data_IF_007265512493
#
_entry.id   IF_007265512493
#
_cell.length_a   1.000
_cell.length_b   1.000
_cell.length_c   1.000
_cell.angle_alpha   90.00
_cell.angle_beta   90.00
_cell.angle_gamma   90.00
#
_symmetry.space_group_name_H-M   'P 1'
#
loop_
_entity.id
_entity.type
_entity.pdbx_description
1 polymer ?
#
# COMPACT_ATOMS: atom_id res chain seq x y z
N UNK A 1 -1.25 -20.18 26.16
CA UNK A 1 -2.50 -19.44 25.53
C UNK A 1 -1.57 -18.73 24.07
N UNK A 2 -1.49 -19.68 22.96
CA UNK A 2 -0.79 -19.25 21.66
C UNK A 2 -1.56 -18.25 20.99
N UNK A 3 -0.33 -16.38 21.44
CA UNK A 3 -0.82 -15.38 20.91
C UNK A 3 -1.21 -15.45 19.23
N UNK A 4 -2.19 -15.27 18.79
CA UNK A 4 -2.64 -15.45 17.22
C UNK A 4 -2.31 -13.97 16.30
N UNK A 5 -1.30 -14.10 16.01
CA UNK A 5 -0.32 -13.13 15.32
C UNK A 5 -0.51 -13.28 13.82
N UNK A 6 -0.39 -12.26 12.91
CA UNK A 6 -0.07 -12.16 11.30
C UNK A 6 1.37 -11.51 11.20
N UNK A 7 1.91 -11.88 10.57
CA UNK A 7 3.91 -11.73 9.84
C UNK A 7 3.23 -10.74 8.94
N UNK A 8 3.52 -9.19 8.89
CA UNK A 8 3.86 -8.37 7.35
C UNK A 8 4.65 -8.21 7.04
N UNK A 9 5.10 -9.21 5.82
CA UNK A 9 7.01 -8.46 5.50
C UNK A 9 6.39 -7.14 4.53
N UNK A 10 6.92 -6.19 4.83
CA UNK A 10 7.23 -4.96 3.89
C UNK A 10 8.26 -4.79 2.91
N UNK A 11 7.72 -4.90 1.81
CA UNK A 11 9.16 -4.17 0.40
C UNK A 11 8.59 -2.72 -0.04
N UNK A 12 9.53 -1.87 0.02
CA UNK A 12 9.48 -0.51 -0.48
C UNK A 12 10.39 -0.20 -1.67
N UNK A 13 9.71 0.34 -2.50
CA UNK A 13 9.77 0.37 -3.94
C UNK A 13 9.74 2.48 -4.00
N UNK A 14 10.86 3.08 -4.21
CA UNK A 14 10.96 4.36 -4.46
C UNK A 14 11.37 4.66 -5.90
N UNK A 15 11.01 6.01 -6.38
CA UNK A 15 11.11 6.53 -8.36
C UNK A 15 11.56 7.52 -7.85
N UNK A 16 12.56 8.56 -8.04
CA UNK A 16 12.93 9.74 -7.74
C UNK A 16 12.80 10.95 -8.92
N UNK A 17 12.01 12.18 -8.32
CA UNK A 17 12.22 12.81 -8.77
C UNK A 17 13.02 14.15 -8.09
N UNK A 18 13.98 14.98 -8.72
CA UNK A 18 14.73 15.91 -7.95
C UNK A 18 13.88 16.92 -6.73
N UNK A 19 13.51 16.71 -5.71
CA UNK A 19 13.11 17.44 -4.79
C UNK A 19 12.47 16.74 -3.59
N UNK A 20 12.95 16.41 -2.28
CA UNK A 20 12.86 15.95 -1.01
C UNK A 20 12.86 14.84 -0.32
N UNK A 21 13.34 14.48 0.58
CA UNK A 21 13.97 13.59 1.40
C UNK A 21 12.49 12.78 1.89
N UNK A 22 11.99 12.42 0.50
CA UNK A 22 10.54 11.34 0.81
C UNK A 22 11.09 10.26 1.37
N UNK A 23 11.47 9.67 2.65
CA UNK A 23 11.22 8.98 3.34
C UNK A 23 10.15 8.68 3.57
N UNK A 24 8.89 7.72 2.91
CA UNK A 24 7.07 7.56 3.23
C UNK A 24 6.94 7.17 4.26
N UNK A 25 6.96 8.01 5.40
CA UNK A 25 6.68 7.16 6.99
C UNK A 25 5.52 6.71 6.62
N UNK A 26 5.40 5.14 6.17
CA UNK A 26 4.44 4.35 6.56
C UNK A 26 4.36 4.06 7.62
N UNK A 27 3.38 3.68 8.22
CA UNK A 27 3.21 3.67 9.94
C UNK A 27 2.14 2.76 9.50
N UNK A 28 1.67 1.31 10.46
CA UNK A 28 0.51 0.40 10.32
C UNK A 28 -0.12 0.88 11.93
N UNK A 29 -0.95 1.75 12.39
CA UNK A 29 -1.64 1.61 13.05
C UNK A 29 -2.73 0.56 13.55
N UNK A 30 -2.57 -0.03 14.94
CA UNK A 30 -3.89 -0.65 15.90
C UNK A 30 -3.84 -0.47 16.97
N UNK A 31 -5.47 -0.01 17.21
CA UNK A 31 -5.56 0.28 18.72
C UNK A 31 -4.40 1.18 19.27
N UNK A 32 -4.26 1.87 18.71
CA UNK A 32 -3.42 3.59 19.14
C UNK A 32 -2.13 2.90 19.47
N UNK A 33 -1.02 2.18 18.76
CA UNK A 33 -0.01 1.76 18.57
C UNK A 33 0.10 1.73 16.88
N UNK A 34 1.65 2.26 16.92
CA UNK A 34 1.91 3.09 16.04
C UNK A 34 3.23 1.86 15.66
N UNK A 35 3.24 1.08 14.36
CA UNK A 35 4.90 0.35 13.77
C UNK A 35 5.00 1.18 12.66
N UNK A 36 6.23 1.89 12.91
CA UNK A 36 7.31 2.97 11.60
C UNK A 36 7.37 1.39 10.78
N UNK A 37 7.46 1.83 9.25
CA UNK A 37 8.25 1.21 8.34
C UNK A 37 9.39 2.08 8.50
N UNK A 38 10.49 1.55 8.62
CA UNK A 38 11.59 2.10 8.52
C UNK A 38 12.93 1.60 7.74
N UNK A 39 12.59 0.47 7.12
CA UNK A 39 14.04 -0.21 6.25
C UNK A 39 12.97 -1.20 5.29
N UNK A 40 13.64 -1.34 4.24
CA UNK A 40 13.47 -2.36 3.14
C UNK A 40 13.46 -3.80 3.74
N UNK A 41 12.23 -4.46 3.71
CA UNK A 41 11.76 -5.54 4.54
C UNK A 41 11.52 -5.35 5.72
N UNK A 42 10.81 -4.82 6.29
CA UNK A 42 10.04 -4.46 8.12
C UNK A 42 9.50 -5.92 7.93
N UNK A 43 9.35 -6.42 8.94
CA UNK A 43 8.55 -7.62 9.58
C UNK A 43 7.61 -7.09 11.28
N UNK A 44 6.68 -7.05 10.61
CA UNK A 44 5.30 -6.45 11.66
C UNK A 44 4.43 -7.63 12.03
N UNK A 45 4.21 -7.74 13.50
CA UNK A 45 3.51 -9.03 13.95
C UNK A 45 2.27 -8.25 14.66
N UNK A 46 0.87 -8.29 13.57
CA UNK A 46 -0.15 -7.47 14.30
C UNK A 46 -0.85 -8.17 14.65
N UNK A 47 -1.98 -7.97 15.82
CA UNK A 47 -3.33 -8.55 16.39
C UNK A 47 -4.18 -8.82 15.17
N UNK A 48 -5.15 -9.58 15.40
CA UNK A 48 -6.11 -10.22 14.14
C UNK A 48 -6.96 -9.17 14.63
N UNK A 49 -6.74 -7.99 14.51
CA UNK A 49 -8.20 -6.85 13.90
C UNK A 49 -7.39 -5.71 13.09
N UNK A 50 -8.84 -5.19 12.89
CA UNK A 50 -8.67 -4.09 11.88
C UNK A 50 -7.67 -2.95 12.24
N UNK A 51 -6.72 -2.79 11.41
CA UNK A 51 -5.68 -1.82 11.37
C UNK A 51 -5.78 -0.71 10.55
N UNK A 52 -5.09 0.34 10.05
CA UNK A 52 -4.95 1.03 9.61
C UNK A 52 -2.95 1.61 8.49
N UNK A 53 -3.29 2.19 7.47
CA UNK A 53 -1.87 2.14 7.34
C UNK A 53 -1.93 3.57 6.75
N UNK A 54 -1.07 4.24 7.54
CA UNK A 54 -0.82 5.77 7.50
C UNK A 54 -0.01 5.80 6.70
N UNK A 55 0.45 7.11 5.33
CA UNK A 55 1.46 7.33 5.31
C UNK A 55 1.22 8.93 4.47
N UNK A 56 2.53 9.69 4.35
CA UNK A 56 2.38 10.92 3.23
C UNK A 56 2.53 10.87 2.15
N UNK A 57 2.00 11.51 1.27
CA UNK A 57 2.00 11.85 -0.34
C UNK A 57 1.52 13.28 -0.34
N UNK A 58 1.79 13.41 -1.75
CA UNK A 58 1.33 14.41 -2.51
C UNK A 58 -0.04 14.18 -2.71
N UNK A 59 -1.00 15.41 -3.04
CA UNK A 59 -2.09 14.85 -3.01
C UNK A 59 -2.08 14.69 -5.17
N UNK A 60 -3.08 13.59 -4.86
CA UNK A 60 -3.36 13.37 -6.76
C UNK A 60 -4.32 14.56 -7.01
N UNK A 61 -3.91 14.76 -8.14
CA UNK A 61 -4.25 15.70 -9.87
C UNK A 61 -4.50 15.67 -11.46
N UNK A 62 -5.57 14.98 -11.06
CA UNK A 62 -5.67 14.83 -12.30
C UNK A 62 -5.72 15.66 -13.54
N UNK A 63 -6.02 16.95 -13.11
CA UNK A 63 -5.90 18.20 -13.81
C UNK A 63 -4.81 18.62 -14.64
N UNK A 64 -3.74 18.60 -13.61
CA UNK A 64 -2.07 18.89 -13.60
C UNK A 64 -1.13 17.46 -13.68
N UNK A 65 -2.07 16.88 -14.18
CA UNK A 65 -0.77 15.19 -14.49
C UNK A 65 -0.22 15.10 -13.31
N UNK A 66 -0.45 15.25 -11.99
CA UNK A 66 -0.19 14.71 -10.63
C UNK A 66 -0.51 13.30 -10.27
N UNK A 67 0.19 12.56 -10.78
CA UNK A 67 -0.65 11.00 -10.51
C UNK A 67 -0.38 10.47 -9.46
N UNK A 68 0.03 10.99 -8.36
CA UNK A 68 1.03 10.24 -7.37
C UNK A 68 0.10 9.54 -6.41
N UNK A 69 -0.20 8.69 -6.44
CA UNK A 69 -0.53 7.51 -5.63
C UNK A 69 -0.11 6.58 -5.02
N UNK A 70 0.11 5.83 -4.07
CA UNK A 70 0.81 4.89 -3.37
C UNK A 70 -0.09 3.60 -4.14
N UNK A 71 0.69 2.86 -4.55
CA UNK A 71 0.18 1.23 -5.20
C UNK A 71 0.86 0.02 -3.93
N UNK A 72 -0.30 -0.44 -3.68
CA UNK A 72 -0.09 -1.63 -2.94
C UNK A 72 -0.36 -2.85 -3.43
N UNK A 73 0.59 -3.91 -3.38
CA UNK A 73 0.53 -4.77 -3.59
C UNK A 73 0.22 -6.01 -3.04
N UNK A 74 -0.81 -7.14 -2.31
CA UNK A 74 -0.59 -7.76 -1.26
C UNK A 74 -0.56 -8.78 -1.58
N UNK A 75 0.48 -10.09 -1.08
CA UNK A 75 0.67 -11.11 -1.15
C UNK A 75 0.22 -12.26 -0.22
N UNK A 76 0.23 -13.36 -0.36
CA UNK A 76 0.36 -14.12 0.82
C UNK A 76 1.42 -15.83 0.44
N UNK A 77 1.95 -15.78 -0.47
CA UNK A 77 3.16 -16.70 -0.82
C UNK A 77 4.26 -15.71 -1.34
N UNK A 78 5.16 -15.90 -0.78
CA UNK A 78 6.81 -15.61 -0.49
C UNK A 78 7.38 -16.16 -2.08
N UNK A 79 6.78 -17.31 -3.08
CA UNK A 79 7.11 -17.39 -4.03
C UNK A 79 6.76 -16.47 -5.35
N UNK A 80 5.55 -15.56 -4.98
CA UNK A 80 5.51 -15.01 -5.83
C UNK A 80 5.98 -13.51 -6.01
N UNK A 81 6.57 -13.57 -4.79
CA UNK A 81 7.53 -12.04 -4.37
C UNK A 81 8.32 -12.02 -5.75
N UNK A 82 8.61 -10.75 -6.84
CA UNK A 82 9.72 -10.72 -7.33
C UNK A 82 10.88 -10.19 -7.07
N UNK A 83 12.07 -10.31 -7.60
CA UNK A 83 13.46 -10.01 -7.26
C UNK A 83 12.93 -8.15 -8.19
N UNK A 84 13.03 -7.14 -7.06
CA UNK A 84 12.56 -6.06 -7.78
C UNK A 84 13.94 -5.14 -7.46
N UNK A 85 14.58 -4.91 -8.73
CA UNK A 85 16.29 -4.37 -8.81
C UNK A 85 15.67 -2.79 -9.47
N UNK A 86 16.73 -2.13 -9.04
CA UNK A 86 16.96 -0.74 -9.44
C UNK A 86 17.22 -0.50 -11.49
N UNK A 87 16.70 0.32 -12.10
CA UNK A 87 15.93 0.24 -13.25
C UNK A 87 15.27 -0.90 -13.71
N UNK A 88 14.76 -1.72 -12.93
CA UNK A 88 13.70 -2.26 -13.88
C UNK A 88 12.23 -1.32 -13.96
N UNK A 89 11.68 -2.07 -15.63
CA UNK A 89 10.87 -0.82 -15.34
C UNK A 89 9.47 -1.52 -14.41
N UNK A 90 8.85 -1.25 -14.25
CA UNK A 90 7.49 -1.37 -13.56
C UNK A 90 6.37 -1.99 -14.05
N UNK A 91 6.03 -1.98 -15.36
CA UNK A 91 5.37 -2.74 -16.08
C UNK A 91 5.98 -4.82 -15.88
N UNK A 92 7.12 -4.69 -15.60
CA UNK A 92 7.47 -6.08 -15.74
C UNK A 92 7.27 -6.81 -14.52
N UNK A 93 6.79 -5.60 -13.39
CA UNK A 93 6.43 -6.87 -12.12
C UNK A 93 4.64 -6.84 -12.45
N UNK A 94 4.40 -8.54 -12.05
CA UNK A 94 3.11 -8.78 -12.34
C UNK A 94 2.09 -8.16 -11.67
N UNK A 95 2.42 -7.62 -10.42
CA UNK A 95 1.01 -7.22 -9.65
C UNK A 95 1.38 -5.38 -10.32
N UNK A 96 1.79 -4.65 -10.53
CA UNK A 96 2.44 -3.61 -10.87
C UNK A 96 1.97 -3.07 -12.00
N UNK A 97 1.73 -4.29 -13.16
CA UNK A 97 1.55 -4.08 -14.89
C UNK A 97 0.10 -3.27 -15.14
N UNK A 98 0.57 -3.07 -16.21
CA UNK A 98 -0.60 -2.22 -17.12
C UNK A 98 -2.13 -3.00 -17.01
N UNK A 99 -2.88 -2.11 -15.83
CA UNK A 99 -4.68 -2.97 -16.10
C UNK A 99 -4.45 -3.13 -14.80
N UNK A 100 -3.31 -3.90 -14.06
CA UNK A 100 -3.69 -4.87 -12.34
C UNK A 100 -3.96 -4.22 -11.31
N UNK A 101 -4.72 -2.51 -11.65
CA UNK A 101 -4.93 -1.99 -10.90
C UNK A 101 -6.38 -2.10 -10.31
N UNK A 102 -6.16 -2.78 -8.95
CA UNK A 102 -8.21 -2.83 -8.82
C UNK A 102 -9.43 -1.55 -8.93
N UNK A 103 -10.34 -1.29 -9.55
CA UNK A 103 -11.47 -0.82 -8.89
C UNK A 103 -11.59 -0.70 -7.34
N UNK A 104 -11.65 0.40 -6.97
CA UNK A 104 -12.75 0.43 -5.80
C UNK A 104 -13.77 0.71 -5.38
N UNK A 105 -14.85 0.39 -4.27
CA UNK A 105 -16.14 0.09 -4.61
C UNK A 105 -16.76 1.18 -5.23
N UNK A 106 -17.98 1.10 -5.05
CA UNK A 106 -19.27 2.14 -5.56
C UNK A 106 -18.97 3.94 -4.33
N UNK A 107 -18.11 3.39 -3.27
CA UNK A 107 -18.03 4.52 -2.51
C UNK A 107 -16.95 5.22 -2.00
N UNK A 108 -16.06 4.72 -3.71
CA UNK A 108 -14.51 5.18 -3.90
C UNK A 108 -13.45 4.59 -3.44
N UNK A 109 -13.71 4.05 -1.88
CA UNK A 109 -13.08 2.89 -1.00
C UNK A 109 -13.04 1.59 -1.32
N UNK A 110 -12.17 0.94 -0.92
CA UNK A 110 -11.85 -0.80 -0.88
C UNK A 110 -12.59 -1.08 0.64
N UNK A 111 -13.80 -2.11 0.63
CA UNK A 111 -14.06 -2.75 1.11
C UNK A 111 -13.19 -3.84 1.87
N UNK A 112 -12.44 -4.63 1.03
CA UNK A 112 -11.44 -5.61 1.26
C UNK A 112 -10.01 -5.38 0.67
N UNK A 113 -8.78 -5.72 1.17
CA UNK A 113 -7.82 -5.79 0.77
C UNK A 113 -7.76 -7.34 -0.11
N UNK A 114 -7.49 -6.70 -1.57
CA UNK A 114 -7.36 -8.25 -2.42
C UNK A 114 -5.89 -8.79 -2.00
N UNK A 115 -5.85 -9.75 -2.02
CA UNK A 115 -4.61 -10.88 -1.91
C UNK A 115 -4.50 -11.21 -2.97
N UNK A 116 -3.17 -11.02 -3.92
CA UNK A 116 -2.95 -11.95 -4.79
C UNK A 116 -1.80 -11.91 -5.39
N UNK A 117 -1.10 -12.00 -6.27
CA UNK A 117 0.12 -11.94 -7.10
C UNK A 117 -0.22 -11.37 -8.42
N UNK A 118 -1.05 -10.45 -8.82
CA UNK A 118 -1.55 -10.22 -10.31
C UNK A 118 -2.02 -9.05 -10.26
N UNK A 119 -2.08 -8.40 -8.86
CA UNK A 119 -3.10 -6.78 -8.74
C UNK A 119 -2.62 -5.95 -7.82
N UNK A 120 -2.68 -4.60 -7.94
CA UNK A 120 -2.16 -3.43 -6.52
C UNK A 120 -3.56 -2.60 -5.97
N UNK A 121 -3.57 -2.07 -5.08
CA UNK A 121 -4.32 -1.65 -4.60
C UNK A 121 -4.21 0.22 -5.07
N UNK A 122 -4.96 1.05 -5.83
CA UNK A 122 -4.51 2.48 -5.92
C UNK A 122 -5.10 3.69 -4.93
N UNK A 123 -4.32 4.11 -4.30
CA UNK A 123 -4.43 4.78 -2.88
C UNK A 123 -4.15 6.01 -3.43
N UNK A 124 -5.05 6.84 -3.28
CA UNK A 124 -5.42 8.08 -4.58
C UNK A 124 -6.67 9.14 -3.04
N UNK A 125 -6.17 10.53 -3.24
CA UNK A 125 -7.11 11.19 -2.58
C UNK A 125 -6.69 12.47 -3.50
N UNK A 126 -7.68 12.73 -4.27
CA UNK A 126 -7.47 14.10 -5.34
C UNK A 126 -8.77 15.35 -4.10
N UNK A 127 -9.84 14.48 -3.86
CA UNK A 127 -10.92 15.17 -2.93
C UNK A 127 -12.14 14.44 -2.41
N UNK A 128 -12.86 15.00 -2.21
CA UNK A 128 -13.97 13.83 -1.13
C UNK A 128 -14.61 13.22 -2.12
N UNK A 129 -15.09 13.36 -3.00
CA UNK A 129 -15.81 12.47 -3.93
C UNK A 129 -14.69 11.64 -4.76
N UNK A 130 -13.33 11.57 -4.27
CA UNK A 130 -12.96 11.55 -5.81
C UNK A 130 -11.32 10.83 -4.92
N UNK A 131 -11.83 9.62 -4.27
CA UNK A 131 -10.54 9.33 -3.09
C UNK A 131 -10.60 7.51 -2.75
N UNK A 132 -9.84 7.10 -2.72
CA UNK A 132 -9.70 5.36 -2.09
C UNK A 132 -9.36 5.24 -0.74
N UNK A 133 -8.81 6.68 -0.25
CA UNK A 133 -8.16 6.70 1.34
C UNK A 133 -8.62 7.48 2.08
N UNK A 134 -9.10 7.85 3.39
CA UNK A 134 -9.32 9.18 4.31
C UNK A 134 -7.91 9.82 4.38
N UNK A 135 -8.45 11.42 4.24
CA UNK A 135 -7.39 12.34 4.39
C UNK A 135 -7.18 12.74 5.70
N UNK A 136 -5.88 12.99 6.51
CA UNK A 136 -5.82 13.10 8.13
C UNK A 136 -5.47 14.48 8.37
N UNK A 137 -4.56 14.84 7.52
CA UNK A 137 -4.28 16.11 8.14
C UNK A 137 -2.53 17.01 6.56
N UNK A 138 -2.77 18.07 6.79
CA UNK A 138 -1.96 18.77 5.78
C UNK A 138 -1.09 19.52 6.31
N UNK A 139 0.69 19.48 5.43
CA UNK A 139 1.05 20.13 6.02
C UNK A 139 1.90 20.88 4.46
N UNK A 140 2.22 21.74 4.13
CA UNK A 140 2.77 22.62 2.88
C UNK A 140 1.82 21.59 1.85
N UNK A 141 2.26 21.22 0.61
CA UNK A 141 1.57 20.18 -0.30
C UNK A 141 1.62 19.38 -0.02
N UNK A 142 2.25 18.52 1.18
CA UNK A 142 2.40 16.83 1.58
C UNK A 142 0.88 17.13 2.71
N UNK A 143 0.06 15.63 2.24
CA UNK A 143 -1.29 15.04 2.87
C UNK A 143 -0.48 14.05 3.41
N UNK A 144 -1.12 13.52 4.88
CA UNK A 144 -1.01 12.47 5.84
C UNK A 144 -2.67 12.15 5.12
N UNK A 145 -2.60 10.68 4.95
CA UNK A 145 -3.09 9.70 4.42
C UNK A 145 -3.64 8.60 5.54
N UNK A 146 -4.88 7.88 5.24
CA UNK A 146 -5.08 6.73 6.00
C UNK A 146 -5.93 5.75 5.12
N UNK A 147 -5.19 4.53 5.17
CA UNK A 147 -6.15 3.54 4.48
C UNK A 147 -6.95 2.25 5.80
N UNK A 148 -7.75 2.14 5.84
CA UNK A 148 -8.47 1.40 6.13
C UNK A 148 -8.23 0.02 6.49
N UNK A 149 -7.94 -0.88 6.78
CA UNK A 149 -8.09 -2.28 6.35
C UNK A 149 -8.90 -3.07 7.78
N UNK A 150 -9.93 -3.24 7.25
CA UNK A 150 -10.80 -4.47 7.89
C UNK A 150 -11.15 -5.66 7.43
N UNK A 151 -10.78 -5.86 6.19
CA UNK A 151 -11.19 -7.59 5.78
C UNK A 151 -10.48 -7.78 4.17
N UNK A 152 -10.00 -8.69 4.42
CA UNK A 152 -9.51 -9.62 3.51
C UNK A 152 -10.09 -10.39 2.33
N UNK A 153 -9.70 -10.35 0.98
CA UNK A 153 -10.23 -10.62 -0.07
C UNK A 153 -9.62 -11.92 -0.33
N UNK A 154 -9.53 -13.21 -0.09
CA UNK A 154 -7.98 -14.44 -0.22
C UNK A 154 -9.32 -15.18 -0.82
N UNK A 155 -8.55 -15.92 -1.79
CA UNK A 155 -9.22 -16.84 -2.68
C UNK A 155 -10.35 -16.96 -3.01
N UNK A 156 -11.30 -16.08 -3.02
CA UNK A 156 -12.50 -15.44 -4.11
C UNK A 156 -13.55 -15.46 -2.93
N UNK A 157 -12.77 -15.38 -1.60
CA UNK A 157 -13.63 -15.16 -0.52
C UNK A 157 -13.32 -13.77 0.44
N UNK A 158 -14.05 -13.21 1.04
CA UNK A 158 -14.20 -11.90 2.17
C UNK A 158 -13.99 -12.88 3.75
N UNK A 159 -13.02 -12.50 4.03
CA UNK A 159 -12.74 -12.68 5.43
C UNK A 159 -12.93 -11.43 6.10
N UNK A 160 -13.48 -11.04 7.49
CA UNK A 160 -13.13 -10.17 8.59
C UNK A 160 -11.35 -10.75 9.40
N UNK A 161 -10.79 -9.91 9.39
CA UNK A 161 -9.14 -9.70 10.16
C UNK A 161 -9.02 -11.47 10.97
N UNK A 162 -10.20 -10.82 11.86
CA UNK A 162 -10.39 -11.75 13.29
C UNK A 162 -10.49 -13.45 12.66
N UNK A 163 -10.82 -13.59 11.31
CA UNK A 163 -11.11 -15.03 10.71
C UNK A 163 -10.57 -15.42 9.66
N UNK A 164 -9.75 -14.63 9.17
CA UNK A 164 -8.28 -15.66 8.59
C UNK A 164 -7.82 -15.98 9.48
N UNK A 165 -6.88 -17.39 8.45
CA UNK A 165 -6.31 -18.35 9.10
C UNK A 165 -4.60 -17.96 9.47
N UNK A 166 -3.84 -18.13 10.11
CA UNK A 166 -2.55 -17.46 10.27
C UNK A 166 -1.49 -18.01 9.21
N UNK A 167 -1.39 -16.63 8.58
CA UNK A 167 -0.59 -16.65 7.43
C UNK A 167 0.03 -15.50 7.16
N UNK A 168 1.23 -15.56 6.63
CA UNK A 168 2.44 -14.29 5.99
C UNK A 168 1.89 -13.60 5.21
N UNK A 169 1.63 -11.96 5.40
CA UNK A 169 0.88 -11.20 4.36
C UNK A 169 2.19 -10.27 3.61
N UNK A 170 2.58 -10.17 2.69
CA UNK A 170 3.80 -9.46 2.08
C UNK A 170 3.20 -8.07 1.34
N UNK A 171 3.21 -6.95 1.97
CA UNK A 171 2.85 -6.01 1.27
C UNK A 171 4.33 -5.12 0.64
N UNK A 172 3.33 -4.85 -0.93
CA UNK A 172 4.47 -4.19 -1.92
C UNK A 172 4.06 -2.72 -1.70
N UNK A 173 4.74 -1.70 -1.16
CA UNK A 173 4.49 -0.45 -1.47
C UNK A 173 5.43 -0.18 -2.59
N UNK A 174 4.47 0.58 -3.71
CA UNK A 174 5.55 1.63 -4.75
C UNK A 174 4.79 2.80 -4.66
N UNK A 175 5.62 4.19 -5.20
CA UNK A 175 5.26 5.16 -5.67
C UNK A 175 6.22 5.73 -6.84
N UNK A 176 5.38 5.66 -8.37
CA UNK A 176 6.12 6.91 -9.12
C UNK A 176 6.12 7.69 -8.64
N UNK A 177 7.24 8.74 -8.15
CA UNK A 177 6.86 10.36 -8.38
C UNK A 177 7.56 10.76 -9.57
N UNK A 178 8.14 10.49 -10.34
CA UNK A 178 8.68 11.27 -11.50
C UNK A 178 7.72 10.82 -12.62
N UNK A 179 7.10 9.99 -12.55
CA UNK A 179 6.32 9.11 -13.69
C UNK A 179 6.94 8.73 -14.76
N UNK A 180 8.12 8.01 -14.34
CA UNK A 180 9.01 7.33 -15.65
C UNK A 180 8.65 5.96 -15.48
N UNK A 181 7.89 5.36 -14.52
CA UNK A 181 7.88 3.94 -14.88
C UNK A 181 8.37 2.76 -15.00
N UNK A 182 9.90 3.03 -14.12
CA UNK A 182 10.79 2.36 -13.87
C UNK A 182 11.32 2.86 -12.35
N UNK A 183 11.89 1.33 -11.56
CA UNK A 183 12.21 1.74 -10.37
C UNK A 183 13.56 2.15 -9.90
N UNK A 184 13.02 3.35 -9.12
CA UNK A 184 14.96 4.06 -8.80
C UNK A 184 15.21 3.42 -7.40
N UNK A 185 16.32 3.80 -7.32
CA UNK A 185 16.95 3.66 -5.49
C UNK A 185 17.42 4.67 -4.96
N UNK A 186 17.23 5.11 -3.74
CA UNK A 186 18.44 5.74 -3.24
C UNK A 186 19.36 6.24 -3.49
#
# INVERSE_FOLDING_TARGET
MTKNFFIFIVLFLYCKANAQQFLNKINFVQEDVQHSITTENTSLALKKLPFSVMFENTFYNTKKELLNALQVAVIDNVNDLQNIEEEMPIHLIPYFENGSGFSADENGLYSSVIVNSYGHHYLLYENENNKSIEFVSKKGTIGTFKWNVNRFYINEKDYPIERIQNQTLYFVFLTDFNSNNIIDTD
#
